data_IF_370116532227
#
_entry.id   IF_370116532227
#
_cell.length_a   1.000
_cell.length_b   1.000
_cell.length_c   1.000
_cell.angle_alpha   90.00
_cell.angle_beta   90.00
_cell.angle_gamma   90.00
#
_symmetry.space_group_name_H-M   'P 1'
#
loop_
_entity.id
_entity.type
_entity.pdbx_description
1 polymer ?
#
# COMPACT_ATOMS: atom_id res chain seq x y z
N UNK A 1 11.00 -5.30 4.83
CA UNK A 1 9.89 -4.63 4.81
C UNK A 1 9.58 -3.09 4.74
N UNK A 2 8.89 -2.69 3.90
CA UNK A 2 9.03 -0.80 3.62
C UNK A 2 10.32 -0.61 2.92
N UNK A 3 11.06 0.67 2.60
CA UNK A 3 11.53 0.75 1.37
C UNK A 3 12.91 0.23 1.89
N UNK A 4 13.83 -0.44 2.32
CA UNK A 4 14.88 -1.56 2.87
C UNK A 4 14.76 -3.02 2.18
N UNK A 5 13.79 -2.91 1.43
CA UNK A 5 13.42 -4.36 0.61
C UNK A 5 14.03 -3.76 -1.01
N UNK A 6 13.68 -4.94 -1.57
CA UNK A 6 13.78 -4.50 -3.30
C UNK A 6 12.50 -4.94 -3.53
N UNK A 7 11.75 -3.69 -4.32
CA UNK A 7 10.60 -3.74 -4.37
C UNK A 7 10.38 -4.13 -5.75
N UNK A 8 9.56 -5.30 -5.92
CA UNK A 8 8.94 -5.58 -7.47
C UNK A 8 9.20 -4.60 -8.38
N UNK A 9 9.24 -4.78 -9.63
CA UNK A 9 8.68 -3.83 -10.75
C UNK A 9 7.20 -3.14 -10.57
N UNK A 10 7.12 -1.98 -10.75
CA UNK A 10 5.61 -0.93 -10.06
C UNK A 10 5.27 -0.71 -9.19
N UNK A 11 5.66 -1.33 -8.14
CA UNK A 11 5.65 -1.17 -6.60
C UNK A 11 6.08 -0.47 -5.84
N UNK A 12 5.54 1.24 -5.32
CA UNK A 12 6.32 2.11 -4.78
C UNK A 12 7.13 1.80 -3.65
N UNK A 13 7.90 2.81 -3.07
CA UNK A 13 8.68 3.18 -1.70
C UNK A 13 7.75 4.00 -1.23
N UNK A 14 6.67 3.66 -0.42
CA UNK A 14 5.90 4.71 0.35
C UNK A 14 5.53 3.84 2.01
N UNK A 15 5.00 5.24 2.88
CA UNK A 15 4.81 4.37 4.25
C UNK A 15 3.36 3.69 3.80
N UNK A 16 2.46 3.72 2.97
CA UNK A 16 1.11 2.94 2.65
C UNK A 16 1.52 1.64 2.01
N UNK A 17 2.81 1.54 1.08
CA UNK A 17 3.24 -0.21 0.90
C UNK A 17 3.72 -0.31 2.52
N UNK A 18 4.93 0.13 2.93
CA UNK A 18 5.43 -0.14 4.03
C UNK A 18 4.67 -0.99 5.32
N UNK A 19 3.54 0.04 5.33
CA UNK A 19 2.00 -0.39 6.08
C UNK A 19 1.75 -2.07 6.15
N UNK A 20 1.32 -1.89 4.09
CA UNK A 20 0.57 -3.35 3.86
C UNK A 20 1.91 -4.54 3.81
N UNK A 21 3.14 -3.89 3.44
CA UNK A 21 4.30 -5.02 4.06
C UNK A 21 4.27 -5.31 5.24
N UNK A 22 4.16 -4.54 6.54
CA UNK A 22 4.37 -5.15 7.65
C UNK A 22 3.29 -5.85 8.02
N UNK A 23 1.70 -5.49 8.10
CA UNK A 23 0.79 -6.16 7.84
C UNK A 23 1.11 -7.87 7.67
N UNK A 24 1.41 -8.26 6.37
CA UNK A 24 1.52 -9.12 5.88
C UNK A 24 2.54 -9.92 5.99
N UNK A 25 3.98 -9.73 6.65
CA UNK A 25 4.78 -10.12 7.63
C UNK A 25 4.37 -10.40 8.91
N UNK A 26 3.36 -9.60 9.46
CA UNK A 26 3.05 -10.06 10.91
C UNK A 26 2.05 -10.96 11.09
N UNK A 27 1.44 -10.84 10.04
CA UNK A 27 0.33 -12.53 10.11
C UNK A 27 1.24 -13.36 9.39
N UNK A 28 2.12 -13.96 8.81
CA UNK A 28 3.16 -14.28 8.19
C UNK A 28 4.01 -14.81 9.54
N UNK A 29 4.37 -14.27 10.43
CA UNK A 29 5.49 -14.47 11.82
C UNK A 29 4.11 -14.95 12.95
N UNK A 30 2.82 -14.81 13.13
CA UNK A 30 1.78 -15.33 13.81
C UNK A 30 1.20 -16.51 13.40
N UNK A 31 0.92 -16.80 12.51
CA UNK A 31 1.10 -17.99 11.68
C UNK A 31 2.25 -19.39 11.79
N UNK A 32 3.22 -18.73 11.76
CA UNK A 32 4.41 -19.71 11.73
C UNK A 32 4.43 -19.84 12.99
N UNK A 33 4.64 -19.10 14.17
CA UNK A 33 4.87 -19.25 15.43
C UNK A 33 3.94 -19.89 16.38
N UNK A 34 2.41 -20.44 16.00
CA UNK A 34 1.32 -20.96 16.11
C UNK A 34 0.70 -22.60 15.61
N UNK A 35 2.23 -22.47 14.44
CA UNK A 35 2.11 -23.59 13.42
C UNK A 35 0.76 -23.83 12.89
N UNK A 36 0.46 -22.64 12.42
CA UNK A 36 -0.39 -22.73 11.20
C UNK A 36 0.30 -22.16 9.74
N UNK A 37 -1.14 -22.85 8.80
CA UNK A 37 -0.74 -22.53 7.50
C UNK A 37 -0.17 -20.65 7.27
N UNK A 38 0.63 -20.57 6.84
CA UNK A 38 0.85 -19.03 6.34
C UNK A 38 0.19 -18.61 4.75
N UNK A 39 -0.17 -17.55 5.52
CA UNK A 39 -1.00 -17.06 4.10
C UNK A 39 0.23 -16.71 2.83
N UNK A 40 -0.70 -17.74 1.58
CA UNK A 40 0.81 -17.64 0.50
C UNK A 40 0.60 -17.01 -0.40
N UNK A 41 -0.98 -15.77 -0.74
CA UNK A 41 -1.11 -15.53 -1.70
C UNK A 41 -1.40 -13.72 -1.20
N UNK A 42 -0.49 -13.04 -0.82
CA UNK A 42 -1.25 -11.42 -0.10
C UNK A 42 -1.45 -10.75 -1.28
N UNK A 43 -2.57 -9.91 -1.02
CA UNK A 43 -2.96 -8.94 -1.67
C UNK A 43 -2.42 -7.63 -0.84
N UNK A 44 -2.19 -6.02 -1.33
CA UNK A 44 -1.64 -5.23 -0.79
C UNK A 44 -1.98 -4.17 -1.68
N UNK A 45 -2.34 -3.05 -1.24
CA UNK A 45 -2.21 -1.98 -1.60
C UNK A 45 -1.40 -0.78 -1.46
N UNK A 46 -1.87 0.45 -2.17
CA UNK A 46 -0.84 1.65 -2.37
C UNK A 46 -1.57 2.94 -2.42
N UNK A 47 -1.48 4.31 -1.77
CA UNK A 47 -2.02 5.00 -2.25
C UNK A 47 -0.77 6.43 -1.62
N UNK A 48 -0.74 7.20 -2.80
CA UNK A 48 0.18 7.97 -2.70
C UNK A 48 -0.49 9.36 -2.62
N UNK A 49 -0.51 10.20 -2.19
CA UNK A 49 -0.97 11.57 -1.83
C UNK A 49 -0.03 12.87 -2.51
N UNK A 50 -0.27 13.96 -2.67
CA UNK A 50 0.48 14.89 -3.25
C UNK A 50 -0.67 16.31 -3.34
N UNK A 51 -0.09 16.86 -2.37
CA UNK A 51 -0.37 18.43 -2.60
C UNK A 51 0.26 19.50 -3.65
N UNK A 52 -0.99 19.91 -4.13
CA UNK A 52 -0.31 20.66 -5.42
C UNK A 52 -0.70 22.47 -4.93
N UNK A 53 -1.35 22.63 -3.85
CA UNK A 53 -1.95 23.79 -3.25
C UNK A 53 -1.87 23.67 -1.65
N UNK A 54 -2.36 24.76 -0.84
CA UNK A 54 -2.52 24.50 0.48
C UNK A 54 -3.75 23.47 0.61
N UNK A 55 -4.87 23.39 -0.75
CA UNK A 55 -6.65 22.71 -0.03
C UNK A 55 -5.88 21.68 -1.25
N UNK A 56 -5.66 21.58 -2.05
CA UNK A 56 -5.94 20.73 -3.44
C UNK A 56 -5.17 19.71 -3.65
N UNK A 57 -5.12 18.42 -3.98
CA UNK A 57 -4.16 17.50 -4.06
C UNK A 57 -4.54 16.18 -4.97
N UNK A 58 -3.60 15.40 -5.30
CA UNK A 58 -4.09 14.40 -6.25
C UNK A 58 -3.25 13.54 -5.55
N UNK A 59 -3.88 11.92 -6.23
CA UNK A 59 -3.47 10.51 -5.79
C UNK A 59 -2.79 9.85 -6.81
N UNK A 60 -2.15 8.79 -6.88
CA UNK A 60 -1.29 7.94 -7.22
C UNK A 60 -1.55 6.48 -6.68
N UNK A 61 -2.40 5.12 -7.31
CA UNK A 61 -3.03 4.44 -6.01
C UNK A 61 -2.90 3.05 -7.17
N UNK A 62 -2.79 1.92 -6.28
CA UNK A 62 -2.24 0.82 -7.12
C UNK A 62 -2.65 -0.15 -6.22
N UNK A 63 -3.25 -1.91 -6.85
CA UNK A 63 -3.23 -2.80 -5.78
C UNK A 63 -2.34 -3.71 -6.73
N UNK A 64 -1.55 -4.70 -5.74
CA UNK A 64 -1.12 -5.79 -6.16
C UNK A 64 -1.50 -7.23 -5.13
N UNK A 65 -1.31 -8.43 -5.88
CA UNK A 65 -0.68 -9.60 -5.99
C UNK A 65 -0.02 -10.63 -6.30
N UNK A 66 0.44 -11.55 -5.14
CA UNK A 66 1.12 -12.24 -5.22
C UNK A 66 1.01 -13.25 -6.71
N UNK A 67 1.95 -13.79 -7.74
CA UNK A 67 1.87 -14.32 -8.90
C UNK A 67 3.02 -15.05 -8.48
N UNK A 68 2.34 -16.54 -8.40
CA UNK A 68 2.60 -17.75 -8.05
C UNK A 68 3.92 -18.35 -9.19
N UNK A 69 3.67 -17.96 -10.54
CA UNK A 69 4.22 -18.18 -11.99
C UNK A 69 5.34 -17.36 -12.11
N UNK A 70 5.23 -16.67 -11.52
CA UNK A 70 6.61 -15.19 -11.54
C UNK A 70 7.14 -14.98 -10.50
N UNK A 71 6.62 -15.96 -9.50
CA UNK A 71 7.26 -15.50 -7.84
C UNK A 71 7.47 -14.21 -7.25
N UNK A 72 6.51 -13.38 -7.95
CA UNK A 72 6.78 -11.64 -7.46
C UNK A 72 5.66 -11.24 -6.89
N UNK A 73 5.25 -10.19 -6.72
CA UNK A 73 3.93 -9.21 -6.56
C UNK A 73 3.59 -8.44 -7.89
N UNK A 74 2.97 -8.62 -8.34
CA UNK A 74 2.24 -8.00 -10.06
C UNK A 74 1.01 -7.06 -9.66
N UNK A 75 1.41 -5.69 -10.30
CA UNK A 75 0.19 -5.18 -10.29
C UNK A 75 -1.49 -5.89 -10.29
N UNK A 76 -2.41 -5.74 -10.21
CA UNK A 76 -4.02 -6.27 -10.74
C UNK A 76 -4.15 -5.54 -11.89
N UNK A 77 -4.39 -6.05 -13.15
CA UNK A 77 -5.44 -5.40 -14.71
C UNK A 77 -6.17 -4.77 -14.04
N UNK A 78 -6.34 -3.14 -14.39
CA UNK A 78 -7.24 -2.05 -14.35
C UNK A 78 -7.92 -1.85 -12.76
N UNK A 79 -6.88 -1.90 -12.09
CA UNK A 79 -6.81 -2.08 -10.10
C UNK A 79 -5.71 -0.29 -10.34
N UNK A 80 -5.86 0.59 -9.38
CA UNK A 80 -5.62 1.61 -9.26
C UNK A 80 -5.59 2.74 -10.08
N UNK A 81 -4.84 3.82 -10.31
CA UNK A 81 -5.01 4.69 -11.32
C UNK A 81 -3.87 6.20 -10.59
N UNK A 82 -4.21 7.32 -11.45
CA UNK A 82 -4.17 8.47 -10.82
C UNK A 82 -4.87 9.39 -10.63
N UNK A 83 -5.16 10.40 -10.12
CA UNK A 83 -5.98 11.36 -10.32
C UNK A 83 -5.82 12.35 -11.51
N UNK A 84 -7.63 12.28 -12.44
CA UNK A 84 -7.24 13.23 -13.67
C UNK A 84 -7.10 14.47 -13.72
N UNK A 85 -6.64 15.33 -12.19
CA UNK A 85 -6.57 16.49 -12.01
C UNK A 85 -6.76 16.52 -10.52
N UNK A 86 -6.04 17.90 -9.92
CA UNK A 86 -6.05 18.27 -8.63
C UNK A 86 -7.86 18.58 -8.30
N UNK A 87 -7.66 18.51 -6.69
CA UNK A 87 -8.90 18.66 -6.56
C UNK A 87 -9.03 18.93 -5.18
N UNK A 88 -9.88 19.70 -4.39
CA UNK A 88 -10.05 19.59 -3.19
C UNK A 88 -10.37 18.28 -2.39
N UNK A 89 -11.64 17.45 -2.98
CA UNK A 89 -11.80 16.44 -2.20
C UNK A 89 -10.99 15.44 -2.16
N UNK A 90 -10.09 15.63 -3.15
CA UNK A 90 -8.65 14.52 -3.01
C UNK A 90 -7.48 15.32 -1.64
N UNK A 91 -7.98 16.99 -1.59
CA UNK A 91 -7.04 17.03 -0.31
C UNK A 91 -7.61 16.81 1.17
N UNK A 92 -8.96 16.36 1.24
CA UNK A 92 -9.58 16.19 1.76
C UNK A 92 -9.31 14.68 2.33
N UNK A 93 -9.45 13.93 1.50
CA UNK A 93 -9.20 12.59 1.46
C UNK A 93 -7.23 12.22 1.71
N UNK A 94 -6.77 13.29 0.97
CA UNK A 94 -5.62 13.20 1.83
C UNK A 94 -4.94 13.28 3.33
N UNK A 95 -5.67 13.86 3.82
CA UNK A 95 -5.99 14.52 5.72
C UNK A 95 -6.30 13.18 6.32
N UNK A 96 -7.78 12.57 5.68
CA UNK A 96 -8.09 11.45 6.40
C UNK A 96 -7.51 10.89 6.08
N UNK A 97 -6.71 10.02 5.00
CA UNK A 97 -5.68 9.16 4.63
C UNK A 97 -4.38 9.19 5.49
N UNK A 98 -3.84 10.52 5.68
CA UNK A 98 -2.74 10.57 7.03
C UNK A 98 -3.08 10.62 8.41
N UNK A 99 -4.26 11.01 8.72
CA UNK A 99 -5.02 10.46 10.03
C UNK A 99 -4.54 9.27 10.47
N UNK A 100 -5.42 8.30 9.40
CA UNK A 100 -5.59 6.80 9.62
C UNK A 100 -4.91 5.92 9.41
N UNK A 101 -4.01 6.21 8.49
CA UNK A 101 -2.21 5.62 8.47
C UNK A 101 -1.72 5.73 9.30
N UNK A 102 -1.23 6.74 10.23
CA UNK A 102 -0.70 7.17 11.54
C UNK A 102 -1.39 6.35 12.82
N UNK A 103 -2.71 6.34 13.06
CA UNK A 103 -3.20 5.74 13.90
C UNK A 103 -3.29 4.17 13.95
N UNK A 104 -3.37 3.84 12.78
CA UNK A 104 -3.06 1.99 12.37
C UNK A 104 -2.03 1.52 12.32
N UNK A 105 -0.88 2.93 12.48
CA UNK A 105 0.51 2.52 12.24
C UNK A 105 1.38 2.27 13.98
N UNK A 106 0.24 3.50 14.64
CA UNK A 106 0.87 3.96 15.38
C UNK A 106 0.43 3.86 17.24
N UNK A 107 -0.95 3.71 16.81
CA UNK A 107 -1.93 3.38 18.16
C UNK A 107 -2.44 1.86 18.31
#
# INVERSE_FOLDING_TARGET
>A
MGDSIASPPGMPKSGHMANQEAKVCAAAIAAWSLGQAIPSMPIIANTCYSFVSETEAMHVTGVYRYDAAKKTMAPVPGAGGLSVAPTLLEGIHAMGWAGNILADSLE
#
